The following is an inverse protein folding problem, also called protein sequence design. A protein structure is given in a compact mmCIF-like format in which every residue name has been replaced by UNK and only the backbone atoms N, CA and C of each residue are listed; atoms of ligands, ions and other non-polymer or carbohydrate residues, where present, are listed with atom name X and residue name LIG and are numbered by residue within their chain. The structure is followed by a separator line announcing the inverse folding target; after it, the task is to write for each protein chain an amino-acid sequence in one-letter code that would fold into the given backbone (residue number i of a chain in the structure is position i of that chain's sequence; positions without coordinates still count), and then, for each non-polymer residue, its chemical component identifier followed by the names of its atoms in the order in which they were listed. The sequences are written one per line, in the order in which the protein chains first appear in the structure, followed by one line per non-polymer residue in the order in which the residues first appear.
data_IF_674121538341
#
_entry.id   IF_674121538341
#
_cell.length_a   1.000
_cell.length_b   1.000
_cell.length_c   1.000
_cell.angle_alpha   90.00
_cell.angle_beta   90.00
_cell.angle_gamma   90.00
#
_symmetry.space_group_name_H-M   'P 1'
#
loop_
_entity.id
_entity.type
_entity.pdbx_description
1 polymer ?
#
# COMPACT_ATOMS: atom_id res chain seq x y z
N UNK A 1 2.26 -5.56 21.34
CA UNK A 1 2.15 -5.67 19.83
C UNK A 1 3.36 -5.55 19.18
N UNK A 2 3.29 -6.26 18.19
CA UNK A 2 4.79 -6.07 17.18
C UNK A 2 3.74 -6.17 15.43
N UNK A 3 4.78 -5.27 14.49
CA UNK A 3 4.47 -5.10 13.19
C UNK A 3 5.93 -5.51 12.86
N UNK A 4 6.01 -6.05 11.45
CA UNK A 4 7.27 -6.85 10.78
C UNK A 4 7.14 -5.27 9.93
N UNK A 5 8.34 -4.73 9.63
CA UNK A 5 8.42 -3.73 8.71
C UNK A 5 10.07 -3.89 8.48
N UNK A 6 10.20 -3.05 6.97
CA UNK A 6 11.78 -2.89 6.60
C UNK A 6 12.41 -2.06 7.41
N UNK A 7 13.78 -2.08 7.91
CA UNK A 7 14.66 -1.49 8.23
C UNK A 7 15.68 -1.40 7.03
N UNK A 8 16.73 -0.58 6.97
CA UNK A 8 18.16 -0.19 6.27
C UNK A 8 19.18 -0.63 7.29
N UNK A 9 19.16 -0.62 8.15
CA UNK A 9 19.93 -1.54 9.16
C UNK A 9 20.29 -2.98 9.22
N UNK A 10 19.06 -3.42 9.29
CA UNK A 10 18.60 -4.74 9.66
C UNK A 10 17.84 -5.48 8.71
N UNK A 11 17.40 -5.26 7.60
CA UNK A 11 16.41 -5.50 6.88
C UNK A 11 15.25 -5.96 7.24
N UNK A 12 14.95 -6.65 8.20
CA UNK A 12 13.47 -6.80 8.80
C UNK A 12 13.37 -6.67 10.35
N UNK A 13 12.61 -5.49 10.99
CA UNK A 13 12.30 -5.57 12.16
C UNK A 13 10.96 -5.78 12.69
N UNK A 14 11.11 -6.12 13.85
CA UNK A 14 9.67 -6.35 15.32
C UNK A 14 9.64 -5.00 15.51
N UNK A 15 8.83 -4.24 15.14
CA UNK A 15 8.80 -2.74 15.34
C UNK A 15 7.14 -3.09 16.19
N UNK A 16 7.53 -2.47 18.07
CA UNK A 16 5.98 -2.08 18.76
C UNK A 16 5.59 -1.33 18.51
N UNK A 17 4.22 -1.95 18.46
CA UNK A 17 2.91 -1.24 17.89
C UNK A 17 1.92 -0.99 19.11
N UNK A 18 1.00 -0.15 19.13
CA UNK A 18 0.02 -0.33 20.21
C UNK A 18 -0.88 -0.40 19.87
N UNK A 19 -1.89 -0.96 20.87
CA UNK A 19 -3.18 -2.05 20.90
C UNK A 19 -4.43 -1.58 19.61
N UNK A 20 -3.94 -0.13 19.57
CA UNK A 20 -4.92 0.28 18.60
C UNK A 20 -4.80 0.18 17.35
N UNK A 21 -3.25 0.13 17.10
CA UNK A 21 -2.42 -0.41 14.93
C UNK A 21 -2.58 -1.44 15.12
N UNK A 22 -2.68 -2.48 16.30
CA UNK A 22 -2.72 -3.96 16.27
C UNK A 22 -4.27 -4.73 15.95
N UNK A 23 -5.34 -3.13 15.35
CA UNK A 23 -6.83 -3.87 14.98
C UNK A 23 -6.29 -3.64 13.46
N UNK A 24 -5.61 -3.09 12.82
CA UNK A 24 -5.27 -3.35 11.36
C UNK A 24 -4.46 -3.71 10.61
N UNK A 25 -4.21 -3.55 9.27
CA UNK A 25 -3.40 -3.93 8.69
C UNK A 25 -3.63 -3.04 6.67
N UNK A 26 -2.01 -2.51 6.78
CA UNK A 26 -2.18 -2.00 5.13
C UNK A 26 -1.58 -3.20 4.41
N UNK A 27 -2.80 -2.92 3.02
CA UNK A 27 -2.73 -3.93 2.26
C UNK A 27 -2.51 -3.64 0.71
N UNK A 28 -1.13 -3.89 0.27
CA UNK A 28 -1.62 -2.85 -1.26
C UNK A 28 -2.15 -3.62 -1.73
N UNK A 29 -2.68 -3.37 -2.59
CA UNK A 29 -3.63 -3.95 -3.93
C UNK A 29 -2.83 -4.29 -5.29
N UNK A 30 -2.46 -5.31 -5.30
CA UNK A 30 -1.55 -5.56 -6.74
C UNK A 30 -2.30 -5.98 -8.09
N UNK A 31 -3.80 -6.93 -8.23
CA UNK A 31 -4.37 -6.77 -9.11
C UNK A 31 -5.54 -6.41 -8.96
N UNK A 32 -6.18 -6.54 -10.14
CA UNK A 32 -7.86 -6.42 -10.02
C UNK A 32 -8.20 -7.19 -10.70
N UNK A 33 -9.53 -7.82 -10.34
CA UNK A 33 -10.33 -8.59 -11.35
C UNK A 33 -11.69 -8.58 -11.43
N UNK A 34 -12.59 -8.47 -12.51
CA UNK A 34 -14.20 -8.91 -12.59
C UNK A 34 -14.15 -10.10 -12.62
N UNK A 35 -15.03 -11.02 -11.44
CA UNK A 35 -15.19 -12.39 -11.57
C UNK A 35 -16.59 -12.14 -11.44
N UNK A 36 -17.40 -13.46 -11.08
CA UNK A 36 -18.87 -13.43 -11.29
C UNK A 36 -19.45 -12.81 -10.75
N UNK A 37 -20.94 -12.36 -11.82
CA UNK A 37 -21.92 -11.13 -11.66
C UNK A 37 -21.22 -9.95 -11.56
N UNK A 38 -19.97 -9.63 -12.12
CA UNK A 38 -19.80 -8.40 -12.22
C UNK A 38 -19.00 -7.92 -11.57
N UNK A 39 -18.65 -8.68 -10.51
CA UNK A 39 -17.82 -7.94 -9.18
C UNK A 39 -16.59 -7.71 -9.00
N UNK A 40 -15.95 -6.86 -8.52
CA UNK A 40 -14.34 -6.45 -8.59
C UNK A 40 -14.13 -7.50 -7.13
N UNK A 41 -12.73 -7.95 -7.31
CA UNK A 41 -11.91 -8.94 -6.59
C UNK A 41 -10.68 -8.04 -6.52
N UNK A 42 -10.31 -7.47 -5.59
CA UNK A 42 -9.28 -6.98 -5.21
C UNK A 42 -7.83 -8.05 -4.85
N UNK A 43 -6.53 -8.52 -5.50
CA UNK A 43 -5.99 -9.66 -4.88
C UNK A 43 -5.02 -8.36 -4.51
N UNK A 44 -4.56 -8.89 -2.66
CA UNK A 44 -3.81 -8.18 -2.32
C UNK A 44 -2.24 -9.12 -1.80
N UNK A 45 -1.19 -8.14 -1.90
CA UNK A 45 0.18 -8.42 -1.72
C UNK A 45 0.31 -9.10 -0.71
N UNK A 46 -0.28 -9.95 0.07
CA UNK A 46 -0.51 -10.86 1.60
C UNK A 46 -1.06 -12.30 1.21
N UNK A 47 -1.62 -12.38 -0.48
CA UNK A 47 -2.25 -12.92 -0.74
C UNK A 47 -3.67 -13.13 -0.57
N UNK A 48 -4.55 -12.51 0.40
CA UNK A 48 -5.48 -11.95 0.42
C UNK A 48 -6.34 -11.60 -0.98
N UNK A 49 -7.93 -11.97 -0.95
CA UNK A 49 -8.71 -11.50 -1.85
C UNK A 49 -9.92 -10.77 -1.36
N UNK A 50 -10.17 -9.82 -1.58
CA UNK A 50 -11.32 -8.59 -0.80
C UNK A 50 -11.98 -8.29 -2.35
N UNK A 51 -13.59 -9.21 -1.88
CA UNK A 51 -14.50 -8.62 -2.90
C UNK A 51 -15.48 -7.76 -2.92
N UNK A 52 -15.72 -6.78 -3.72
CA UNK A 52 -16.77 -5.56 -3.47
C UNK A 52 -17.78 -5.88 -4.44
N UNK A 53 -18.41 -5.86 -4.29
CA UNK A 53 -19.95 -6.41 -4.57
C UNK A 53 -20.91 -4.91 -5.43
N UNK A 54 -20.79 -5.43 -7.09
CA UNK A 54 -21.19 -3.95 -7.72
C UNK A 54 -22.82 -4.52 -7.98
N UNK A 55 -23.71 -3.92 -6.90
CA UNK A 55 -24.90 -3.90 -7.18
C UNK A 55 -25.64 -3.70 -8.72
N UNK A 56 -24.97 -2.63 -9.26
CA UNK A 56 -24.97 -2.32 -11.02
C UNK A 56 -24.02 -2.33 -11.37
N UNK A 57 -24.20 -3.42 -12.53
CA UNK A 57 -22.84 -3.83 -13.39
C UNK A 57 -22.33 -1.98 -14.16
N UNK A 58 -23.90 -1.67 -14.88
CA UNK A 58 -23.73 -0.49 -15.41
C UNK A 58 -23.14 0.80 -14.59
N UNK A 59 -23.25 0.76 -13.03
CA UNK A 59 -22.96 1.49 -12.02
C UNK A 59 -21.21 1.47 -11.54
N UNK A 60 -20.13 2.44 -12.00
CA UNK A 60 -19.24 2.11 -11.00
C UNK A 60 -19.07 2.18 -9.78
N UNK A 61 -18.11 1.44 -9.48
CA UNK A 61 -17.98 1.06 -7.78
C UNK A 61 -17.79 3.09 -6.54
N UNK A 62 -18.72 3.78 -5.87
CA UNK A 62 -17.78 5.06 -5.36
C UNK A 62 -16.82 5.33 -5.13
N UNK A 63 -16.25 3.95 -5.22
CA UNK A 63 -14.33 4.10 -4.92
C UNK A 63 -13.58 3.31 -6.31
N UNK A 64 -13.12 4.36 -6.63
CA UNK A 64 -11.92 3.80 -7.63
C UNK A 64 -10.22 3.49 -7.70
N UNK A 65 -10.91 2.42 -7.21
CA UNK A 65 -9.58 1.14 -6.76
C UNK A 65 -8.73 0.90 -7.66
N UNK A 66 -7.22 1.24 -7.54
CA UNK A 66 -5.98 1.05 -8.32
C UNK A 66 -5.35 0.47 -7.76
N UNK A 67 -4.17 -0.63 -9.08
CA UNK A 67 -3.19 -1.40 -8.52
C UNK A 67 -2.18 -0.19 -7.63
N UNK A 68 -1.38 -0.84 -6.92
CA UNK A 68 -0.85 0.03 -5.90
C UNK A 68 -0.92 0.58 -5.06
N UNK A 69 -2.24 1.23 -4.85
CA UNK A 69 -2.99 1.50 -3.65
C UNK A 69 -2.97 0.49 -2.61
N UNK A 70 -3.27 0.95 -1.56
CA UNK A 70 -3.47 0.96 -0.29
C UNK A 70 -4.45 0.45 0.32
N UNK A 71 -4.75 -0.99 0.71
CA UNK A 71 -6.22 -0.65 1.58
C UNK A 71 -5.80 -0.76 2.79
N UNK A 72 -6.67 0.06 4.35
CA UNK A 72 -6.51 -0.34 5.25
C UNK A 72 -7.72 -0.93 5.65
N UNK A 73 -7.23 -2.41 6.40
CA UNK A 73 -8.02 -3.18 6.79
C UNK A 73 -7.97 -3.91 8.07
N UNK A 74 -9.12 -3.75 8.72
CA UNK A 74 -9.45 -4.50 9.95
C UNK A 74 -9.10 -5.86 10.39
N UNK A 75 -8.72 -6.00 11.23
CA UNK A 75 -8.41 -7.15 12.00
C UNK A 75 -9.03 -7.72 13.26
N UNK A 76 -10.17 -8.48 12.96
CA UNK A 76 -9.87 -9.68 11.98
C UNK A 76 -11.05 -9.58 11.21
N UNK A 77 -11.94 -8.81 11.12
CA UNK A 77 -12.90 -9.05 10.35
C UNK A 77 -12.68 -8.58 8.68
N UNK A 78 -11.56 -7.72 8.45
CA UNK A 78 -11.32 -7.55 7.03
C UNK A 78 -11.95 -6.78 6.31
N UNK A 79 -12.59 -5.25 7.29
CA UNK A 79 -12.99 -4.38 6.55
C UNK A 79 -12.26 -3.64 6.06
N UNK A 80 -12.60 -3.08 4.78
CA UNK A 80 -11.79 -1.29 3.99
C UNK A 80 -12.52 -0.61 5.14
N UNK A 81 -11.18 -0.34 5.67
CA UNK A 81 -11.59 1.16 6.84
C UNK A 81 -10.65 2.70 6.21
N UNK A 82 -10.00 2.22 5.11
CA UNK A 82 -9.34 3.52 4.53
C UNK A 82 -8.60 2.62 3.25
N UNK A 83 -8.79 3.80 2.19
CA UNK A 83 -7.94 3.42 0.70
C UNK A 83 -6.93 4.59 0.48
N UNK A 84 -5.33 4.79 0.28
CA UNK A 84 -4.59 5.05 -0.16
C UNK A 84 -4.28 4.90 -1.61
N UNK A 85 -4.61 5.62 -2.36
CA UNK A 85 -3.96 5.62 -4.41
C UNK A 85 -2.87 6.00 -4.15
N UNK A 86 -2.24 5.16 -4.81
CA UNK A 86 -0.92 5.41 -4.93
C UNK A 86 -0.63 6.65 -6.16
N UNK A 87 0.10 7.79 -5.83
CA UNK A 87 0.60 8.91 -6.48
C UNK A 87 1.33 9.46 -6.10
N UNK A 88 1.50 11.52 -5.85
CA UNK A 88 2.08 12.15 -5.61
C UNK A 88 1.35 12.55 -4.56
N UNK A 89 2.47 13.09 -3.94
CA UNK A 89 1.91 13.44 -2.50
C UNK A 89 1.54 12.78 -1.22
N UNK A 90 2.00 11.39 -1.26
CA UNK A 90 1.06 10.64 -0.55
C UNK A 90 2.69 9.87 0.49
N UNK A 91 2.44 9.53 1.66
CA UNK A 91 3.32 8.83 2.16
C UNK A 91 3.80 7.31 2.31
N UNK A 92 4.71 7.26 1.95
CA UNK A 92 5.30 5.79 1.40
C UNK A 92 6.69 5.35 1.86
N UNK A 93 6.89 3.39 1.78
CA UNK A 93 7.87 3.40 2.35
C UNK A 93 8.43 2.29 1.30
N UNK A 94 9.76 2.25 1.08
CA UNK A 94 10.62 1.63 0.49
C UNK A 94 10.82 -0.28 1.14
N UNK A 95 10.08 -1.17 0.14
CA UNK A 95 9.81 -2.43 0.99
C UNK A 95 10.86 -3.59 0.35
N UNK A 96 12.05 -2.54 -0.96
CA UNK A 96 12.86 -3.81 -1.45
C UNK A 96 13.43 -2.73 -2.46
N UNK A 97 15.12 -3.26 -2.49
CA UNK A 97 16.40 -2.88 -3.24
C UNK A 97 16.87 -1.81 -2.26
N UNK A 98 17.86 -1.14 -2.94
CA UNK A 98 19.22 -0.48 -1.71
C UNK A 98 18.72 0.41 -0.80
N UNK A 99 17.52 0.85 -0.71
CA UNK A 99 16.99 2.10 -0.21
C UNK A 99 15.97 1.80 0.75
N UNK A 100 16.06 0.65 0.98
CA UNK A 100 15.15 -0.91 1.68
C UNK A 100 14.53 0.23 3.06
N UNK A 101 13.76 0.54 3.70
CA UNK A 101 13.13 0.80 5.26
C UNK A 101 13.49 2.47 5.33
N UNK A 102 13.39 2.95 4.04
CA UNK A 102 13.08 5.01 3.61
C UNK A 102 11.57 4.82 3.62
N UNK A 103 11.35 5.89 4.59
CA UNK A 103 10.33 6.33 4.47
C UNK A 103 10.28 7.76 4.61
N UNK A 104 8.88 8.06 3.47
CA UNK A 104 8.86 9.82 3.18
C UNK A 104 7.79 9.41 2.14
N UNK A 105 7.57 11.40 2.16
CA UNK A 105 6.59 11.56 1.00
C UNK A 105 6.65 11.48 -0.70
N UNK A 106 6.30 10.97 -1.19
CA UNK A 106 6.29 10.71 -2.90
C UNK A 106 5.94 12.30 -3.10
N UNK A 107 7.30 12.56 -4.21
CA UNK A 107 7.21 14.09 -4.38
C UNK A 107 7.45 13.74 -6.21
N UNK A 108 7.68 13.05 -6.57
CA UNK A 108 7.68 12.88 -8.04
C UNK A 108 7.34 11.26 -8.31
N UNK A 109 6.61 11.22 -9.74
CA UNK A 109 6.39 9.79 -10.48
C UNK A 109 6.95 10.18 -11.88
N UNK A 110 7.69 9.49 -12.36
CA UNK A 110 8.48 9.77 -14.00
C UNK A 110 7.80 8.11 -14.36
N UNK A 111 6.64 8.08 -15.24
CA UNK A 111 6.57 6.76 -15.96
C UNK A 111 7.36 6.60 -17.34
N UNK A 112 7.49 5.33 -17.16
CA UNK A 112 8.45 5.11 -18.09
C UNK A 112 7.79 3.62 -18.27
N UNK A 113 7.88 3.62 -19.88
CA UNK A 113 7.31 2.32 -20.35
C UNK A 113 8.55 0.70 -20.30
N UNK A 114 8.39 -0.24 -19.42
CA UNK A 114 8.91 -1.17 -19.90
C UNK A 114 9.02 -1.79 -18.28
N UNK A 115 9.47 -2.93 -18.00
CA UNK A 115 9.56 -3.64 -16.56
C UNK A 115 9.94 -2.61 -15.77
N UNK A 116 9.02 -2.61 -14.80
CA UNK A 116 10.28 -1.53 -12.98
C UNK A 116 10.75 -0.60 -13.85
N UNK A 117 10.25 0.52 -15.03
CA UNK A 117 10.80 1.28 -15.50
C UNK A 117 10.64 2.74 -15.10
N UNK A 118 9.61 2.27 -14.47
CA UNK A 118 8.82 4.21 -13.43
C UNK A 118 9.28 4.07 -12.64
N UNK A 119 9.53 5.39 -12.22
CA UNK A 119 10.59 5.44 -10.92
C UNK A 119 9.57 6.52 -9.97
N UNK A 120 9.83 6.65 -8.59
CA UNK A 120 9.06 7.29 -7.54
C UNK A 120 10.70 7.89 -6.79
N UNK A 121 10.18 8.92 -6.53
CA UNK A 121 10.99 9.89 -5.92
C UNK A 121 10.17 10.36 -4.67
N UNK A 122 11.19 9.78 -3.46
CA UNK A 122 10.36 9.93 -1.92
C UNK A 122 11.64 10.56 -1.43
N UNK A 123 11.29 11.73 -1.22
CA UNK A 123 12.30 13.15 -0.59
C UNK A 123 13.25 13.52 -1.93
N UNK A 124 14.35 12.90 -1.01
CA UNK A 124 16.22 13.01 -2.18
C UNK A 124 16.28 11.50 -2.91
N UNK A 125 15.57 10.48 -2.36
CA UNK A 125 16.03 9.14 -2.96
C UNK A 125 14.94 8.94 -4.02
N UNK A 126 15.78 8.49 -4.87
CA UNK A 126 14.93 7.98 -6.27
C UNK A 126 14.89 6.16 -5.96
N UNK A 127 13.76 5.30 -6.42
CA UNK A 127 13.40 3.93 -6.68
C UNK A 127 12.77 3.41 -7.72
N UNK A 128 12.58 2.33 -7.86
CA UNK A 128 11.42 1.84 -7.91
C UNK A 128 10.25 1.88 -8.05
N UNK A 129 9.31 2.74 -9.25
CA UNK A 129 7.58 2.64 -8.47
C UNK A 129 7.02 1.47 -7.78
N UNK A 130 7.08 0.41 -8.40
CA UNK A 130 7.09 -1.14 -7.80
C UNK A 130 7.73 -0.98 -6.54
N UNK A 131 8.57 -0.54 -5.89
CA UNK A 131 9.20 -0.76 -4.63
C UNK A 131 8.62 0.18 -3.84
N UNK A 132 7.98 1.60 -3.91
CA UNK A 132 6.98 1.90 -2.85
C UNK A 132 5.97 1.15 -2.46
N UNK A 133 5.38 1.31 -1.24
CA UNK A 133 4.54 0.64 -0.63
C UNK A 133 3.80 2.39 0.07
N UNK A 134 2.57 2.61 -0.28
CA UNK A 134 2.04 3.68 0.62
C UNK A 134 1.49 3.24 1.81
N UNK A 135 1.72 4.12 2.77
CA UNK A 135 1.41 4.09 4.17
C UNK A 135 0.53 5.09 4.77
N UNK A 136 -0.07 6.08 4.08
CA UNK A 136 -1.02 7.16 4.40
C UNK A 136 -0.83 7.81 3.30
N UNK A 137 -1.48 9.05 3.91
CA UNK A 137 -2.31 10.17 2.60
C UNK A 137 -0.98 11.40 2.90
N UNK A 138 -1.21 12.08 3.88
CA UNK A 138 -0.41 13.29 4.59
C UNK A 138 0.68 12.73 5.17
N UNK A 139 0.11 11.55 6.04
CA UNK A 139 0.85 11.36 7.41
C UNK A 139 0.63 9.88 7.59
N UNK A 140 2.07 8.77 8.09
CA UNK A 140 1.91 7.71 8.01
C UNK A 140 0.69 7.45 8.97
N UNK A 141 -0.11 6.27 8.16
CA UNK A 141 -0.96 5.65 9.32
C UNK A 141 -0.52 4.47 10.17
N UNK A 142 0.95 4.64 10.29
CA UNK A 142 1.51 3.36 10.78
C UNK A 142 2.60 4.04 11.63
N UNK A 143 2.92 3.62 13.10
CA UNK A 143 4.55 4.03 13.79
C UNK A 143 5.56 3.42 12.96
N UNK A 144 5.94 4.02 12.40
CA UNK A 144 8.09 3.16 12.33
C UNK A 144 8.91 3.28 12.68
N UNK A 145 9.20 2.45 12.82
CA UNK A 145 10.75 2.27 13.75
C UNK A 145 11.12 3.64 13.92
N UNK A 146 11.71 4.23 15.15
CA UNK A 146 13.08 5.15 15.28
C UNK A 146 14.43 4.17 15.23
N UNK A 147 14.83 4.21 14.26
CA UNK A 147 16.19 4.01 13.48
C UNK A 147 17.82 4.78 14.61
#
# INVERSE_FOLDING_TARGET
FYRVLPSKAHGLVLSEITSTEAKFKLCRIENITTVKKGNLQLNLHDGRNIQIQVKDASKKPDVEYKTRGTLKLSIPDQKILDYYPMGENVQAIIYKGHNIGFAGKITKITERFGVNASIAEIGDISTAYNYAFIIGKDVPSIDLPME
#
